data_IF_392164743653
#
_entry.id   IF_392164743653
#
_cell.length_a   1.000
_cell.length_b   1.000
_cell.length_c   1.000
_cell.angle_alpha   90.00
_cell.angle_beta   90.00
_cell.angle_gamma   90.00
#
_symmetry.space_group_name_H-M   'P 1'
#
loop_
_entity.id
_entity.type
_entity.pdbx_description
1 polymer ?
#
# COMPACT_ATOMS: atom_id res chain seq x y z
N UNK A 1 -26.57 60.33 15.68
CA UNK A 1 -27.24 60.76 14.42
C UNK A 1 -25.95 62.19 14.33
N UNK A 2 -26.37 62.19 12.82
CA UNK A 2 -25.24 63.05 11.79
C UNK A 2 -24.38 62.35 11.35
N UNK A 3 -23.76 63.31 9.64
CA UNK A 3 -23.90 63.19 8.58
C UNK A 3 -23.42 63.35 7.46
N UNK A 4 -23.58 62.84 6.51
CA UNK A 4 -22.65 63.03 5.55
C UNK A 4 -21.31 63.15 5.04
N UNK A 5 -20.77 62.94 4.52
CA UNK A 5 -20.55 62.32 3.16
C UNK A 5 -19.57 63.32 2.34
N UNK A 6 -18.13 62.63 1.49
CA UNK A 6 -18.06 63.11 -0.29
C UNK A 6 -16.70 62.01 -0.16
N UNK A 7 -16.28 61.46 -1.34
CA UNK A 7 -16.61 61.33 -2.82
C UNK A 7 -15.45 62.13 -3.54
N UNK A 8 -14.69 62.03 -4.09
CA UNK A 8 -14.49 61.32 -5.30
C UNK A 8 -13.12 61.43 -5.62
N UNK A 9 -12.75 60.39 -6.90
CA UNK A 9 -11.68 60.61 -8.28
C UNK A 9 -10.21 60.05 -7.97
N UNK A 10 -9.52 59.12 -8.44
CA UNK A 10 -9.66 59.33 -9.56
C UNK A 10 -8.77 58.00 -10.57
N UNK A 11 -8.97 57.54 -10.83
CA UNK A 11 -8.43 56.98 -13.20
C UNK A 11 -6.85 55.89 -12.27
N UNK A 12 -7.06 54.71 -13.28
CA UNK A 12 -6.83 54.03 -14.46
C UNK A 12 -5.45 53.70 -14.91
N UNK A 13 -4.62 52.62 -15.46
CA UNK A 13 -3.95 52.36 -16.05
C UNK A 13 -3.36 50.94 -16.15
N UNK A 14 -4.33 49.76 -16.41
CA UNK A 14 -3.56 48.87 -17.57
C UNK A 14 -2.33 49.17 -18.36
N UNK A 15 -2.08 47.97 -17.85
CA UNK A 15 -1.20 46.97 -19.49
C UNK A 15 -1.08 45.43 -19.11
N UNK A 16 -1.98 44.90 -19.95
CA UNK A 16 -1.84 43.06 -20.28
C UNK A 16 -0.21 42.93 -21.18
N UNK A 17 0.36 42.20 -21.03
CA UNK A 17 1.10 41.53 -21.72
C UNK A 17 1.28 40.17 -22.02
N UNK A 18 0.85 39.47 -23.07
CA UNK A 18 0.11 38.06 -23.25
C UNK A 18 1.90 37.85 -24.46
N UNK A 19 2.20 36.46 -24.02
CA UNK A 19 3.54 36.07 -25.73
C UNK A 19 3.58 34.25 -24.85
N UNK A 20 3.40 33.77 -25.54
CA UNK A 20 3.00 33.45 -26.99
C UNK A 20 3.35 31.79 -27.23
N UNK A 21 2.16 30.89 -27.86
CA UNK A 21 2.65 29.38 -28.28
C UNK A 21 2.51 29.45 -29.74
N UNK A 22 3.70 28.97 -30.33
CA UNK A 22 3.66 28.13 -31.36
C UNK A 22 5.25 27.57 -31.75
N UNK A 23 5.23 25.96 -32.21
CA UNK A 23 4.58 25.29 -33.15
C UNK A 23 5.56 24.81 -34.04
N UNK A 24 5.33 23.19 -34.39
CA UNK A 24 5.83 22.10 -35.62
C UNK A 24 6.99 21.58 -35.22
N UNK A 25 7.04 20.12 -35.27
CA UNK A 25 7.02 19.10 -36.63
C UNK A 25 8.67 18.87 -36.66
N UNK A 26 9.18 17.78 -36.94
CA UNK A 26 9.89 16.97 -37.21
C UNK A 26 10.44 15.46 -37.46
N UNK A 27 9.41 14.26 -37.65
CA UNK A 27 10.06 13.62 -39.27
C UNK A 27 11.14 12.58 -38.53
N UNK A 28 10.74 11.07 -38.74
CA UNK A 28 11.40 9.93 -39.42
C UNK A 28 12.51 9.78 -39.46
N UNK A 29 13.45 8.36 -38.62
CA UNK A 29 13.99 7.56 -39.19
C UNK A 29 14.18 6.00 -38.77
N UNK A 30 13.70 5.56 -39.43
CA UNK A 30 13.63 3.93 -38.74
C UNK A 30 14.85 3.33 -39.98
N UNK A 31 15.98 2.64 -39.02
CA UNK A 31 17.15 1.89 -40.38
C UNK A 31 17.08 0.29 -39.49
N UNK A 32 16.97 -0.67 -40.42
CA UNK A 32 17.12 -1.98 -40.33
C UNK A 32 18.48 -2.37 -40.23
N UNK A 33 18.77 -3.48 -39.63
CA UNK A 33 19.48 -4.79 -40.37
C UNK A 33 19.85 -4.76 -38.96
N UNK A 34 19.29 -6.87 -38.79
CA UNK A 34 19.57 -8.00 -39.58
C UNK A 34 21.40 -8.64 -39.18
N UNK A 35 21.35 -9.83 -38.16
CA UNK A 35 22.20 -10.75 -38.64
C UNK A 35 23.38 -10.68 -38.49
N UNK A 36 23.95 -11.63 -37.38
CA UNK A 36 24.71 -12.89 -38.09
C UNK A 36 24.95 -13.69 -37.19
N UNK A 37 24.71 -14.90 -37.31
CA UNK A 37 25.18 -16.49 -36.31
C UNK A 37 26.74 -16.97 -36.78
N UNK A 38 26.59 -17.98 -35.94
CA UNK A 38 28.33 -19.07 -36.58
C UNK A 38 28.29 -19.46 -35.39
N UNK A 39 28.52 -20.70 -34.47
CA UNK A 39 28.74 -21.95 -34.83
C UNK A 39 29.78 -22.32 -34.25
N UNK A 40 30.02 -23.34 -32.66
CA UNK A 40 30.82 -24.27 -33.01
C UNK A 40 30.77 -25.14 -31.73
N UNK A 41 30.56 -26.28 -32.13
CA UNK A 41 30.71 -27.33 -31.09
C UNK A 41 32.40 -27.82 -30.70
N UNK A 42 31.91 -28.00 -29.59
CA UNK A 42 33.05 -29.70 -29.66
C UNK A 42 33.10 -30.14 -27.79
N UNK A 43 32.93 -31.63 -28.01
CA UNK A 43 32.80 -32.40 -26.86
C UNK A 43 33.59 -32.38 -25.73
N UNK A 44 34.19 -33.36 -24.38
CA UNK A 44 34.63 -33.90 -24.27
C UNK A 44 34.35 -34.52 -22.47
N UNK A 45 34.13 -35.65 -22.74
CA UNK A 45 33.60 -36.61 -21.95
C UNK A 45 34.81 -37.07 -20.54
N UNK A 46 34.93 -37.35 -19.55
CA UNK A 46 35.58 -37.56 -18.01
C UNK A 46 34.93 -38.00 -16.84
N UNK A 47 34.90 -38.84 -16.79
CA UNK A 47 34.55 -39.85 -15.48
C UNK A 47 34.79 -39.36 -14.58
N UNK A 48 34.52 -39.16 -13.40
CA UNK A 48 34.74 -40.26 -11.45
C UNK A 48 34.27 -39.72 -10.59
N UNK A 49 33.34 -40.82 -10.10
CA UNK A 49 32.94 -40.67 -8.65
C UNK A 49 33.01 -39.46 -7.43
N UNK A 50 31.94 -39.50 -6.34
CA UNK A 50 32.70 -39.03 -5.64
C UNK A 50 31.21 -39.04 -4.79
N UNK A 51 30.38 -39.94 -3.36
CA UNK A 51 29.70 -40.30 -2.67
C UNK A 51 29.76 -39.04 -1.38
N UNK A 52 28.96 -38.16 -1.61
CA UNK A 52 28.57 -36.97 -0.76
C UNK A 52 27.30 -37.37 -0.08
N UNK A 53 26.69 -37.61 1.45
CA UNK A 53 25.69 -37.23 1.79
C UNK A 53 25.69 -36.09 2.41
N UNK A 54 24.93 -35.01 1.79
CA UNK A 54 23.71 -34.02 2.02
C UNK A 54 22.59 -34.26 2.24
N UNK A 55 22.27 -33.94 3.70
CA UNK A 55 20.61 -34.19 4.13
C UNK A 55 20.34 -32.79 3.70
N UNK A 56 19.78 -32.32 2.42
CA UNK A 56 19.23 -30.91 2.73
C UNK A 56 17.44 -31.53 3.23
N UNK A 57 17.86 -30.48 4.71
CA UNK A 57 16.65 -30.67 5.12
C UNK A 57 15.45 -30.22 4.73
N UNK A 58 14.23 -30.68 4.79
CA UNK A 58 12.99 -30.20 4.54
C UNK A 58 13.21 -28.88 4.62
N UNK A 59 13.16 -27.85 4.14
CA UNK A 59 12.67 -26.19 4.19
C UNK A 59 11.26 -26.76 4.34
N UNK A 60 10.99 -26.87 5.44
CA UNK A 60 9.61 -26.55 5.32
C UNK A 60 9.06 -25.57 4.76
N UNK A 61 7.81 -25.36 3.63
CA UNK A 61 7.61 -23.77 3.29
C UNK A 61 6.28 -23.33 3.92
N UNK A 62 6.64 -22.81 4.99
CA UNK A 62 5.89 -21.98 5.83
C UNK A 62 4.79 -20.94 5.15
N UNK A 63 3.57 -22.15 4.94
CA UNK A 63 2.71 -21.67 4.15
C UNK A 63 1.52 -20.65 5.14
N UNK A 64 1.04 -19.36 4.67
CA UNK A 64 0.33 -18.79 4.70
C UNK A 64 -0.66 -19.04 5.86
N UNK A 65 -0.91 -18.53 7.07
CA UNK A 65 -1.59 -18.55 8.48
C UNK A 65 -2.42 -17.52 8.63
N UNK A 66 -3.50 -17.56 8.86
CA UNK A 66 -5.05 -16.79 8.89
C UNK A 66 -5.76 -17.42 10.46
N UNK A 67 -5.77 -16.75 11.50
CA UNK A 67 -6.36 -16.59 13.03
C UNK A 67 -7.05 -15.98 13.07
N UNK A 68 -8.20 -16.58 13.32
CA UNK A 68 -9.43 -15.70 14.33
C UNK A 68 -9.03 -15.27 16.01
N UNK A 69 -8.48 -14.45 16.85
CA UNK A 69 -8.77 -14.37 17.83
C UNK A 69 -9.75 -13.52 19.17
N UNK A 70 -10.09 -13.94 20.22
CA UNK A 70 -11.20 -12.65 20.61
C UNK A 70 -10.02 -12.02 21.79
N UNK A 71 -9.69 -10.79 21.30
CA UNK A 71 -9.30 -9.58 22.49
C UNK A 71 -8.99 -8.15 21.92
N UNK A 72 -8.14 -7.38 22.41
CA UNK A 72 -7.83 -6.25 21.88
C UNK A 72 -6.94 -6.40 21.40
N UNK A 73 -7.17 -6.20 20.03
CA UNK A 73 -5.59 -5.82 18.74
C UNK A 73 -4.51 -5.16 19.81
N UNK A 74 -4.62 -4.10 20.24
CA UNK A 74 -3.39 -3.61 20.46
C UNK A 74 -2.55 -3.60 22.13
N UNK A 75 -3.26 -5.40 22.19
CA UNK A 75 -2.47 -6.06 23.20
C UNK A 75 -1.87 -7.21 22.41
N UNK A 76 -1.77 -7.08 21.34
CA UNK A 76 -0.83 -7.93 20.66
C UNK A 76 0.62 -7.82 20.78
N UNK A 77 1.51 -8.75 20.48
CA UNK A 77 3.08 -8.69 20.87
C UNK A 77 3.09 -7.48 19.96
N UNK A 78 4.63 -6.29 20.78
CA UNK A 78 4.98 -5.31 20.13
C UNK A 78 5.88 -5.59 18.76
N UNK A 79 6.66 -6.82 18.88
CA UNK A 79 7.03 -7.39 17.40
C UNK A 79 5.99 -7.50 15.87
N UNK A 80 4.51 -7.83 16.51
CA UNK A 80 3.04 -8.13 15.64
C UNK A 80 3.17 -6.50 14.65
N UNK A 81 3.52 -6.17 13.53
CA UNK A 81 2.69 -5.39 12.45
C UNK A 81 1.11 -4.96 13.00
N UNK A 82 1.21 -3.96 12.93
CA UNK A 82 -0.70 -3.93 12.61
C UNK A 82 -1.01 -3.47 11.63
N UNK A 83 -2.37 -3.57 11.06
CA UNK A 83 -3.37 -3.11 9.86
C UNK A 83 -4.34 -2.57 9.97
N UNK A 84 -4.69 -1.61 9.41
CA UNK A 84 -6.33 -1.17 9.47
C UNK A 84 -6.69 -0.50 8.13
N UNK A 85 -7.76 -0.36 8.01
CA UNK A 85 -8.28 0.66 7.18
C UNK A 85 -8.72 1.65 7.38
N UNK A 86 -7.97 2.72 6.21
CA UNK A 86 -8.66 4.64 6.01
C UNK A 86 -9.21 4.70 5.20
N UNK A 87 -9.38 6.19 5.03
CA UNK A 87 -9.92 7.18 3.61
C UNK A 87 -8.33 8.02 3.04
N UNK A 88 -8.17 8.33 2.00
CA UNK A 88 -6.78 8.84 1.29
C UNK A 88 -6.90 10.25 2.11
N UNK A 89 -8.04 11.23 2.89
CA UNK A 89 -7.92 12.17 3.28
C UNK A 89 -7.43 12.04 4.73
N UNK A 90 -6.94 10.96 5.70
CA UNK A 90 -6.65 10.68 6.40
C UNK A 90 -7.53 11.48 8.02
N UNK A 91 -8.35 10.91 7.93
CA UNK A 91 -9.56 11.85 8.96
C UNK A 91 -9.31 11.04 10.30
N UNK A 92 -9.63 9.60 10.13
CA UNK A 92 -9.60 8.93 11.32
C UNK A 92 -10.44 8.93 12.24
N UNK A 93 -11.16 9.82 12.33
CA UNK A 93 -12.20 9.85 13.29
C UNK A 93 -13.08 8.89 14.22
N UNK A 94 -13.43 7.98 14.14
CA UNK A 94 -14.39 6.93 14.60
C UNK A 94 -13.81 5.33 14.31
N UNK A 95 -14.35 4.70 15.30
CA UNK A 95 -14.23 3.06 15.27
C UNK A 95 -12.51 2.95 16.01
N UNK A 96 -12.41 2.00 15.06
CA UNK A 96 -10.97 1.53 15.68
C UNK A 96 -9.48 2.61 15.53
N UNK A 97 -10.12 3.04 14.08
CA UNK A 97 -8.87 4.40 13.49
C UNK A 97 -8.55 5.35 14.44
N UNK A 98 -9.58 5.70 14.83
CA UNK A 98 -9.91 6.89 15.91
C UNK A 98 -8.76 6.24 16.62
N UNK A 99 -8.49 5.44 17.44
CA UNK A 99 -7.26 4.63 18.57
C UNK A 99 -6.18 4.63 17.80
N UNK A 100 -5.98 4.49 16.56
CA UNK A 100 -4.49 4.17 15.68
C UNK A 100 -3.91 5.26 15.54
N UNK A 101 -4.84 6.37 15.05
CA UNK A 101 -4.50 8.09 15.48
C UNK A 101 -4.25 8.60 16.80
N UNK A 102 -4.71 8.13 18.17
CA UNK A 102 -4.19 8.54 19.23
C UNK A 102 -3.20 8.17 19.62
N UNK A 103 -3.19 6.83 19.47
CA UNK A 103 -1.57 5.82 19.55
C UNK A 103 -0.49 5.85 19.05
N UNK A 104 -0.70 6.45 17.58
CA UNK A 104 0.61 6.13 16.48
C UNK A 104 0.80 7.60 16.22
N UNK A 105 -0.13 8.22 16.14
CA UNK A 105 -0.17 9.74 15.34
C UNK A 105 0.29 9.48 14.01
N UNK A 106 1.18 10.48 13.35
CA UNK A 106 1.62 10.60 12.03
C UNK A 106 0.49 10.88 10.98
N UNK A 107 -0.35 11.36 10.97
CA UNK A 107 -1.01 12.02 10.03
C UNK A 107 -0.64 13.10 9.21
N UNK A 108 0.26 13.29 9.21
CA UNK A 108 1.10 14.42 8.14
C UNK A 108 1.87 13.70 7.85
N UNK A 109 2.96 12.98 7.89
CA UNK A 109 3.39 11.37 7.88
C UNK A 109 2.58 10.99 6.47
N UNK A 110 1.62 10.34 6.99
CA UNK A 110 0.96 10.01 6.02
C UNK A 110 0.41 10.66 5.00
N UNK A 111 -0.11 11.80 4.93
CA UNK A 111 -0.79 12.20 4.15
C UNK A 111 0.40 13.19 3.05
N UNK A 112 1.49 13.28 3.06
CA UNK A 112 2.69 13.58 2.73
C UNK A 112 3.12 12.13 1.58
N UNK A 113 2.69 10.97 2.22
CA UNK A 113 3.10 9.65 0.96
C UNK A 113 2.01 10.01 -0.02
N UNK A 114 1.06 10.37 0.08
CA UNK A 114 -0.11 10.48 -1.37
C UNK A 114 -0.19 9.48 -1.93
N UNK A 115 -0.78 8.11 -0.82
CA UNK A 115 -1.14 7.45 -0.93
C UNK A 115 -2.53 7.21 -1.30
N UNK A 116 -2.89 6.78 -2.33
CA UNK A 116 -4.43 6.86 -3.58
C UNK A 116 -5.23 5.22 -3.25
N UNK A 117 -6.33 5.45 -2.90
CA UNK A 117 -7.08 4.11 -3.02
C UNK A 117 -6.44 2.98 -3.41
N UNK A 118 -6.69 1.91 -2.99
CA UNK A 118 -6.12 0.59 -3.33
C UNK A 118 -4.37 0.80 -2.78
N UNK A 119 -3.51 2.02 -2.86
CA UNK A 119 -2.21 1.48 -1.99
C UNK A 119 -2.44 1.61 -0.57
N UNK A 120 -1.42 1.42 0.19
CA UNK A 120 -0.69 0.93 1.75
C UNK A 120 -0.02 2.32 2.02
N UNK A 121 -0.45 3.26 2.94
CA UNK A 121 1.11 3.99 3.85
C UNK A 121 1.27 3.24 4.74
N UNK A 122 2.45 3.51 5.28
CA UNK A 122 2.77 3.23 6.39
C UNK A 122 3.37 3.79 7.04
N UNK A 123 3.67 3.46 8.40
CA UNK A 123 4.54 3.91 9.53
C UNK A 123 5.41 3.05 10.01
N UNK A 124 6.50 3.56 10.27
CA UNK A 124 7.40 2.83 11.21
C UNK A 124 7.83 3.19 12.45
N UNK A 125 7.09 2.27 13.70
CA UNK A 125 7.21 2.94 15.19
C UNK A 125 7.84 1.54 15.84
N UNK A 126 9.26 1.80 16.86
CA UNK A 126 9.85 0.73 17.27
C UNK A 126 10.50 -0.18 15.70
N UNK A 127 10.08 -1.67 16.76
CA UNK A 127 10.60 -2.52 15.64
C UNK A 127 9.75 -3.12 14.45
N UNK A 128 8.18 -2.47 14.80
CA UNK A 128 7.52 -2.26 13.79
C UNK A 128 6.79 -1.66 12.91
N UNK A 129 5.80 -2.44 11.47
CA UNK A 129 5.46 -1.31 10.82
C UNK A 129 3.62 -1.22 11.06
N UNK A 130 3.34 -0.11 10.75
CA UNK A 130 1.73 0.40 11.12
C UNK A 130 1.24 0.54 9.31
N UNK A 131 0.20 -0.22 9.26
CA UNK A 131 0.27 -0.25 7.65
C UNK A 131 -1.54 0.43 7.66
N UNK A 132 -1.61 1.50 6.26
CA UNK A 132 -2.52 2.18 6.64
C UNK A 132 -3.25 2.01 5.02
N UNK A 133 -3.90 0.60 5.17
CA UNK A 133 -4.83 0.10 4.05
C UNK A 133 -5.87 1.05 3.19
N UNK A 134 -5.50 1.69 2.74
CA UNK A 134 -6.11 3.00 2.11
C UNK A 134 -7.16 2.69 0.67
N UNK A 135 -8.65 2.77 1.36
CA UNK A 135 -9.43 1.41 0.43
C UNK A 135 -10.64 2.77 0.17
N UNK A 136 -10.52 4.20 0.10
CA UNK A 136 -11.48 4.64 -0.10
C UNK A 136 -11.32 6.33 -0.44
N UNK A 137 -11.28 7.12 -1.16
CA UNK A 137 -10.68 8.76 -1.20
C UNK A 137 -11.33 9.72 0.19
N UNK A 138 -12.60 9.57 0.61
CA UNK A 138 -13.10 9.87 1.68
C UNK A 138 -13.32 9.36 2.66
N UNK A 139 -13.93 9.53 3.94
CA UNK A 139 -14.27 8.95 5.30
C UNK A 139 -15.43 8.65 5.01
N UNK A 140 -16.53 9.05 4.42
CA UNK A 140 -18.02 9.05 4.05
C UNK A 140 -18.28 8.02 3.05
N UNK A 141 -17.12 7.74 1.81
CA UNK A 141 -17.51 6.45 0.82
C UNK A 141 -17.23 5.27 1.81
N UNK A 142 -17.72 4.70 0.29
CA UNK A 142 -17.71 2.96 0.94
C UNK A 142 -16.88 2.31 0.52
N UNK A 143 -15.80 1.56 1.09
CA UNK A 143 -14.33 0.84 -0.12
C UNK A 143 -15.36 -0.20 -1.09
N UNK A 144 -14.81 -1.32 -1.46
CA UNK A 144 -14.98 -1.62 -2.50
C UNK A 144 -14.08 -2.64 -2.04
N UNK A 145 -14.61 -4.35 -2.44
CA UNK A 145 -13.90 -5.12 -2.38
C UNK A 145 -11.96 -5.48 -3.31
N UNK A 146 -12.08 -4.78 -4.29
CA UNK A 146 -10.98 -4.52 -5.47
C UNK A 146 -10.19 -3.27 -4.73
N UNK A 147 -10.76 -2.40 -3.62
CA UNK A 147 -10.03 -1.37 -3.42
C UNK A 147 -9.21 -2.26 -2.21
N UNK A 148 -10.22 -2.82 -1.75
CA UNK A 148 -9.14 -3.63 0.10
C UNK A 148 -8.30 -4.57 -0.66
N UNK A 149 -8.97 -5.54 -1.89
CA UNK A 149 -7.65 -6.50 -2.45
C UNK A 149 -6.54 -5.98 -2.82
N UNK A 150 -6.49 -4.75 -3.63
CA UNK A 150 -5.22 -3.89 -4.20
C UNK A 150 -4.29 -3.31 -2.96
N UNK A 151 -5.23 -2.84 -2.08
CA UNK A 151 -4.27 -2.09 -0.62
C UNK A 151 -3.53 -3.56 -0.07
N UNK A 152 -4.16 -4.55 0.23
CA UNK A 152 -3.67 -5.63 0.90
C UNK A 152 -2.16 -6.19 0.01
N UNK A 153 -2.48 -6.58 -1.36
CA UNK A 153 -1.54 -6.72 -2.05
C UNK A 153 0.00 -5.83 -2.22
N UNK A 154 -0.75 -4.62 -1.88
CA UNK A 154 0.37 -3.46 -1.82
C UNK A 154 1.15 -3.57 -0.55
N UNK A 155 0.46 -3.93 0.92
CA UNK A 155 0.72 -4.72 1.80
C UNK A 155 1.74 -5.74 2.26
N UNK A 156 1.69 -7.00 1.43
CA UNK A 156 1.90 -7.62 1.48
C UNK A 156 3.57 -8.07 0.83
N UNK A 157 3.89 -6.80 -0.52
CA UNK A 157 5.13 -6.70 -1.03
C UNK A 157 5.76 -5.71 -0.39
N UNK A 158 5.11 -5.04 0.61
CA UNK A 158 5.78 -4.19 1.51
C UNK A 158 6.49 -5.08 2.77
N UNK A 159 5.77 -6.17 3.14
CA UNK A 159 5.65 -7.29 4.08
C UNK A 159 7.17 -8.43 3.65
N UNK A 160 7.06 -8.88 2.52
CA UNK A 160 8.18 -9.68 1.77
C UNK A 160 9.37 -8.79 1.92
N UNK A 161 8.88 -7.53 1.46
CA UNK A 161 10.57 -6.68 0.99
C UNK A 161 10.97 -6.00 2.33
N UNK A 162 10.21 -6.17 3.52
CA UNK A 162 10.82 -5.95 4.70
C UNK A 162 11.19 -7.26 5.38
N UNK A 163 11.09 -7.99 5.30
CA UNK A 163 10.96 -9.61 6.24
C UNK A 163 9.72 -9.45 7.24
N UNK A 164 8.83 -8.99 7.01
CA UNK A 164 7.61 -8.84 8.27
C UNK A 164 6.88 -10.66 8.14
N UNK A 165 7.20 -11.27 8.89
CA UNK A 165 6.15 -12.39 9.45
C UNK A 165 4.90 -12.40 9.81
N UNK A 166 4.96 -11.33 10.57
CA UNK A 166 3.28 -11.10 11.48
C UNK A 166 2.39 -10.21 11.34
N UNK A 167 1.11 -9.95 10.63
CA UNK A 167 0.51 -8.85 11.01
C UNK A 167 -0.63 -9.52 12.04
N UNK A 168 -0.77 -8.60 13.03
CA UNK A 168 -2.53 -8.39 13.64
C UNK A 168 -3.40 -7.14 12.83
N UNK A 169 -4.69 -7.41 12.90
CA UNK A 169 -5.79 -6.64 12.23
C UNK A 169 -7.22 -6.81 12.87
N UNK A 170 -7.91 -5.96 13.12
CA UNK A 170 -9.53 -6.05 13.46
C UNK A 170 -9.63 -7.07 12.13
N UNK A 171 -11.79 -6.79 11.82
CA UNK A 171 -12.10 -6.99 11.11
C UNK A 171 -12.37 -5.93 10.08
N UNK A 172 -11.11 -5.98 9.35
CA UNK A 172 -10.80 -4.95 8.53
C UNK A 172 -12.44 -4.83 7.12
N UNK A 173 -12.51 -3.19 7.14
CA UNK A 173 -13.50 -3.20 5.89
C UNK A 173 -15.31 -3.58 6.32
N UNK A 174 -15.68 -4.16 7.65
CA UNK A 174 -16.78 -4.41 8.18
C UNK A 174 -17.82 -3.79 8.51
N UNK A 175 -17.17 -3.08 9.73
CA UNK A 175 -17.79 -2.40 10.39
C UNK A 175 -18.61 -1.34 9.78
N UNK A 176 -17.89 -0.05 9.69
CA UNK A 176 -18.62 1.46 9.30
C UNK A 176 -18.75 1.53 8.06
N UNK A 177 -17.72 0.69 7.41
CA UNK A 177 -17.55 0.71 6.00
C UNK A 177 -18.30 -0.95 4.99
N UNK A 178 -18.98 -1.41 5.56
CA UNK A 178 -20.15 -2.13 5.46
C UNK A 178 -19.73 -3.62 4.47
N UNK A 179 -18.66 -3.89 4.75
CA UNK A 179 -17.89 -5.04 3.63
C UNK A 179 -19.00 -6.08 4.56
N UNK A 180 -18.75 -7.48 4.02
CA UNK A 180 -19.08 -8.67 5.19
C UNK A 180 -17.53 -9.39 5.14
N UNK A 181 -17.65 -9.68 6.09
CA UNK A 181 -16.40 -10.45 6.47
C UNK A 181 -16.03 -12.03 5.73
N UNK A 182 -17.11 -12.64 5.49
CA UNK A 182 -16.79 -13.80 4.99
C UNK A 182 -15.82 -13.55 3.14
N UNK A 183 -16.65 -12.46 2.94
CA UNK A 183 -15.08 -11.96 1.36
C UNK A 183 -14.48 -11.29 1.94
N UNK A 184 -14.12 -10.79 3.08
CA UNK A 184 -12.88 -10.00 3.16
C UNK A 184 -11.57 -10.83 3.58
N UNK A 185 -12.70 -11.65 4.40
CA UNK A 185 -11.72 -12.64 4.64
C UNK A 185 -10.89 -13.82 3.68
N UNK A 186 -12.05 -14.05 2.62
CA UNK A 186 -11.73 -14.83 1.12
C UNK A 186 -10.78 -14.37 0.46
N UNK A 187 -10.91 -12.46 0.29
CA UNK A 187 -9.62 -11.73 -0.42
C UNK A 187 -8.27 -11.57 0.56
N UNK A 188 -8.12 -11.59 1.94
CA UNK A 188 -7.23 -11.57 2.24
C UNK A 188 -6.60 -13.12 2.32
N UNK A 189 -7.01 -14.05 2.42
CA UNK A 189 -6.34 -15.35 1.77
C UNK A 189 -6.06 -15.31 0.77
N UNK A 190 -7.04 -14.66 -0.65
CA UNK A 190 -6.45 -14.33 -1.57
C UNK A 190 -5.27 -14.13 -1.95
N UNK A 191 -5.18 -13.12 -1.59
CA UNK A 191 -3.84 -11.97 -1.73
C UNK A 191 -2.39 -12.20 -0.48
N UNK A 192 -2.35 -12.81 0.28
CA UNK A 192 -1.55 -13.16 1.36
C UNK A 192 -1.09 -14.41 1.22
N UNK A 193 -2.04 -15.48 0.65
CA UNK A 193 -1.93 -17.09 0.60
C UNK A 193 -0.49 -17.54 -0.03
N UNK A 194 -0.01 -16.53 -0.74
CA UNK A 194 0.88 -16.54 -1.54
C UNK A 194 2.41 -16.60 -1.21
N UNK A 195 2.56 -16.04 0.91
CA UNK A 195 3.31 -15.68 1.52
C UNK A 195 3.22 -16.38 3.04
N UNK A 196 4.82 -16.22 3.31
CA UNK A 196 4.71 -16.97 4.92
C UNK A 196 4.38 -15.72 5.73
N UNK A 197 3.67 -15.26 5.63
CA UNK A 197 2.89 -13.98 6.14
C UNK A 197 1.71 -14.86 7.46
N UNK A 198 2.01 -14.37 8.68
CA UNK A 198 1.08 -14.63 9.68
C UNK A 198 0.22 -14.20 9.94
N UNK A 199 -1.38 -13.93 9.71
CA UNK A 199 -2.41 -12.87 9.78
C UNK A 199 -3.06 -13.55 11.30
N UNK A 200 -3.13 -13.08 12.23
CA UNK A 200 -3.75 -12.64 13.63
C UNK A 200 -5.07 -11.60 13.11
N UNK A 201 -6.47 -12.15 13.45
CA UNK A 201 -7.82 -11.08 13.34
C UNK A 201 -8.47 -10.99 14.66
N UNK A 202 -8.11 -10.07 15.25
CA UNK A 202 -8.73 -9.88 16.30
C UNK A 202 -10.47 -9.52 16.56
N UNK A 203 -11.31 -10.15 17.40
CA UNK A 203 -12.75 -9.39 17.53
C UNK A 203 -13.08 -9.06 19.03
N UNK A 204 -13.50 -8.46 19.65
CA UNK A 204 -14.09 -8.25 20.53
C UNK A 204 -15.24 -9.34 21.29
#
# INVERSE_FOLDING_TARGET
MDRYVTVTKRSKGTSKSKDSAEGRQDAVKKVRRDGNKDDEDDNGEGEEVGERSDGEGASGTKGFEMKETRGDLFGCSDEECLAHCISEDVRMGKGIAKIFKEKYGGVKELMNQGVKPGGVAVLKRGNRFIYYLVTKEKYWNKPTYDSLARSLRAMAEHCVRNNVQSVSMPRIGCGLDGLRWDRVAAVIRDTLGRTDITVTVYTL
#
